data_IF_373759318265
#
_entry.id   IF_373759318265
#
_cell.length_a   1.000
_cell.length_b   1.000
_cell.length_c   1.000
_cell.angle_alpha   90.00
_cell.angle_beta   90.00
_cell.angle_gamma   90.00
#
_symmetry.space_group_name_H-M   'P 1'
#
loop_
_entity.id
_entity.type
_entity.pdbx_description
1 polymer ?
#
# COMPACT_ATOMS: atom_id res chain seq x y z
N UNK A 1 26.98 -21.27 5.12
CA UNK A 1 25.77 -20.22 4.54
C UNK A 1 26.24 -20.83 2.91
N UNK A 2 24.92 -20.96 2.28
CA UNK A 2 24.61 -20.70 0.95
C UNK A 2 24.97 -19.52 -0.09
N UNK A 3 26.14 -19.87 -0.97
CA UNK A 3 25.96 -18.25 -1.66
C UNK A 3 24.99 -18.04 -2.62
N UNK A 4 24.24 -17.78 -2.29
CA UNK A 4 23.23 -17.10 -2.49
C UNK A 4 23.25 -15.98 -3.72
N UNK A 5 23.23 -16.45 -4.94
CA UNK A 5 23.37 -15.57 -6.18
C UNK A 5 22.19 -14.64 -6.15
N UNK A 6 22.66 -13.89 -5.53
CA UNK A 6 21.97 -12.50 -5.39
C UNK A 6 21.03 -11.83 -6.72
N UNK A 7 21.79 -12.23 -7.77
CA UNK A 7 21.67 -11.50 -9.09
C UNK A 7 20.58 -12.64 -9.84
N UNK A 8 20.27 -13.83 -9.60
CA UNK A 8 19.76 -14.68 -10.18
C UNK A 8 18.19 -15.08 -10.42
N UNK A 9 17.44 -14.15 -9.22
CA UNK A 9 16.25 -14.24 -8.78
C UNK A 9 14.93 -14.02 -9.46
N UNK A 10 15.29 -13.43 -9.98
CA UNK A 10 14.35 -12.86 -10.85
C UNK A 10 13.26 -12.38 -10.61
N UNK A 11 11.95 -12.54 -10.50
CA UNK A 11 10.73 -12.41 -10.25
C UNK A 11 10.21 -12.78 -8.59
N UNK A 12 11.38 -13.86 -8.68
CA UNK A 12 11.23 -14.77 -7.27
C UNK A 12 11.97 -14.20 -6.07
N UNK A 13 13.19 -13.13 -6.46
CA UNK A 13 13.60 -12.12 -5.73
C UNK A 13 12.79 -10.31 -5.50
N UNK A 14 12.36 -10.39 -6.67
CA UNK A 14 10.91 -9.20 -6.21
C UNK A 14 9.91 -9.46 -5.61
N UNK A 15 9.51 -10.09 -5.51
CA UNK A 15 8.06 -10.57 -4.53
C UNK A 15 8.59 -11.23 -2.99
N UNK A 16 10.29 -11.37 -2.81
CA UNK A 16 10.34 -11.83 -1.32
C UNK A 16 10.43 -10.74 -0.96
N UNK A 17 9.79 -10.58 0.76
CA UNK A 17 9.57 -9.41 1.39
C UNK A 17 10.87 -9.50 2.56
N UNK A 18 11.59 -10.77 2.81
CA UNK A 18 11.97 -10.77 4.06
C UNK A 18 13.36 -10.47 3.47
N UNK A 19 13.93 -9.94 2.42
CA UNK A 19 15.47 -9.26 2.48
C UNK A 19 15.32 -7.91 2.90
N UNK A 20 16.51 -7.36 3.71
CA UNK A 20 16.84 -5.70 3.74
C UNK A 20 16.06 -4.84 4.31
N UNK A 21 15.21 -5.60 5.23
CA UNK A 21 14.22 -5.07 6.07
C UNK A 21 13.02 -4.70 5.74
N UNK A 22 12.46 -3.49 6.45
CA UNK A 22 11.12 -3.05 6.12
C UNK A 22 10.76 -2.63 4.99
N UNK A 23 11.66 -1.90 4.54
CA UNK A 23 12.19 -1.32 3.27
C UNK A 23 11.41 -2.00 2.23
N UNK A 24 11.94 -3.27 2.34
CA UNK A 24 11.91 -4.55 1.05
C UNK A 24 10.56 -4.71 1.09
N UNK A 25 9.76 -4.71 2.91
CA UNK A 25 8.42 -4.97 3.09
C UNK A 25 7.06 -3.75 2.17
N UNK A 26 7.79 -2.74 2.75
CA UNK A 26 7.06 -1.56 1.60
C UNK A 26 7.23 -1.27 0.53
N UNK A 27 8.15 -1.65 -0.05
CA UNK A 27 8.50 -1.56 -1.45
C UNK A 27 7.33 -2.75 -2.44
N UNK A 28 7.08 -3.97 -1.70
CA UNK A 28 6.73 -4.79 -2.22
C UNK A 28 5.52 -4.43 -2.53
N UNK A 29 4.69 -4.16 -0.85
CA UNK A 29 3.33 -3.32 -0.06
C UNK A 29 2.71 -2.85 -1.15
N UNK A 30 4.07 -1.37 -1.89
CA UNK A 30 3.50 -0.42 -2.04
C UNK A 30 2.93 -0.71 -4.08
N UNK A 31 3.72 -1.88 -4.69
CA UNK A 31 3.34 -2.52 -5.94
C UNK A 31 1.94 -3.56 -5.96
N UNK A 32 1.63 -3.73 -4.59
CA UNK A 32 0.44 -5.05 -4.53
C UNK A 32 -0.38 -4.25 -3.99
N UNK A 33 -0.43 -2.91 -3.38
CA UNK A 33 -1.91 -1.93 -3.32
C UNK A 33 -1.83 -1.14 -4.52
N UNK A 34 -0.75 -1.10 -5.41
CA UNK A 34 -1.19 -0.10 -6.44
C UNK A 34 -2.02 -1.14 -7.80
N UNK A 35 -1.68 -2.57 -7.82
CA UNK A 35 -1.92 -3.08 -8.48
C UNK A 35 -3.67 -3.18 -8.15
N UNK A 36 -3.89 -3.92 -7.16
CA UNK A 36 -5.10 -3.66 -6.17
C UNK A 36 -6.05 -2.27 -6.07
N UNK A 37 -5.71 -1.78 -5.88
CA UNK A 37 -6.30 -0.22 -6.59
C UNK A 37 -6.73 0.11 -7.88
N UNK A 38 -5.71 -0.19 -8.71
CA UNK A 38 -5.98 -0.29 -10.17
C UNK A 38 -7.13 -0.84 -10.78
N UNK A 39 -7.49 -2.50 -10.16
CA UNK A 39 -8.31 -3.62 -10.62
C UNK A 39 -9.12 -2.52 -9.52
N UNK A 40 -9.48 -2.49 -8.43
CA UNK A 40 -10.54 -1.66 -7.60
C UNK A 40 -11.18 -0.53 -8.23
N UNK A 41 -10.33 0.53 -9.34
CA UNK A 41 -10.65 1.74 -9.28
C UNK A 41 -11.55 1.25 -10.89
N UNK A 42 -11.01 -0.01 -12.07
CA UNK A 42 -12.03 -0.39 -12.60
C UNK A 42 -13.32 -0.49 -12.10
N UNK A 43 -13.76 -1.79 -11.36
CA UNK A 43 -14.56 -1.80 -10.60
C UNK A 43 -15.66 -0.77 -9.96
N UNK A 44 -14.61 0.34 -9.35
CA UNK A 44 -15.66 1.50 -8.85
C UNK A 44 -15.90 2.50 -9.75
N UNK A 45 -15.87 2.54 -10.78
CA UNK A 45 -16.19 2.97 -11.88
C UNK A 45 -17.36 2.57 -12.24
N UNK A 46 -17.35 1.35 -12.86
CA UNK A 46 -18.33 -0.02 -12.81
C UNK A 46 -19.39 0.05 -11.98
N UNK A 47 -18.87 -0.29 -10.58
CA UNK A 47 -20.53 -0.18 -9.42
C UNK A 47 -20.96 1.49 -9.74
N UNK A 48 -19.95 2.83 -9.53
CA UNK A 48 -20.75 4.50 -9.29
C UNK A 48 -20.94 4.07 -10.85
N UNK A 49 -21.16 4.04 -11.87
CA UNK A 49 -22.17 3.76 -13.27
C UNK A 49 -23.34 3.30 -12.91
N UNK A 50 -23.44 2.61 -11.59
CA UNK A 50 -25.25 1.97 -11.76
C UNK A 50 -25.99 3.16 -11.19
N UNK A 51 -25.23 4.23 -10.58
CA UNK A 51 -25.91 5.35 -9.98
C UNK A 51 -26.97 6.03 -11.40
N UNK A 52 -26.64 5.62 -12.75
CA UNK A 52 -27.46 6.08 -13.70
C UNK A 52 -28.31 4.96 -14.09
N UNK A 53 -29.04 3.63 -13.61
CA UNK A 53 -29.78 2.67 -13.68
C UNK A 53 -30.61 3.54 -12.74
N UNK A 54 -30.25 4.43 -11.40
CA UNK A 54 -31.62 4.56 -11.26
C UNK A 54 -31.88 3.85 -9.49
N UNK A 55 -33.03 4.21 -8.78
CA UNK A 55 -32.91 3.26 -7.36
C UNK A 55 -32.66 1.75 -7.20
N UNK A 56 -33.57 1.36 -8.20
CA UNK A 56 -33.18 -0.29 -8.66
C UNK A 56 -31.76 -0.47 -8.57
N UNK A 57 -30.92 -0.32 -10.15
CA UNK A 57 -29.61 -0.63 -9.46
C UNK A 57 -28.50 0.38 -8.63
N UNK A 58 -28.76 0.97 -8.18
CA UNK A 58 -27.78 1.24 -7.24
C UNK A 58 -28.32 0.76 -5.62
N UNK A 59 -29.31 -0.13 -5.29
CA UNK A 59 -29.74 -0.80 -4.49
C UNK A 59 -29.41 -2.43 -4.71
N UNK A 60 -29.71 -2.77 -5.77
CA UNK A 60 -28.71 -4.10 -6.48
C UNK A 60 -27.51 -4.11 -6.16
N UNK A 61 -26.74 -2.78 -6.24
CA UNK A 61 -25.34 -2.95 -6.44
C UNK A 61 -24.64 -2.89 -4.62
N UNK A 62 -25.51 -1.83 -3.70
CA UNK A 62 -25.89 -1.85 -2.39
C UNK A 62 -25.73 -3.25 -1.55
N UNK A 63 -26.68 -3.94 -2.31
CA UNK A 63 -26.58 -5.43 -1.99
C UNK A 63 -25.45 -6.58 -1.48
N UNK A 64 -24.38 -6.09 -1.99
CA UNK A 64 -23.20 -6.95 -2.40
C UNK A 64 -22.19 -5.71 -1.93
N UNK A 65 -22.24 -5.06 -1.45
CA UNK A 65 -21.49 -4.07 -0.56
C UNK A 65 -21.97 -4.21 0.96
N UNK A 66 -23.31 -4.51 1.13
CA UNK A 66 -23.24 -4.16 2.70
C UNK A 66 -24.06 -5.59 2.65
N UNK A 67 -22.70 -6.75 2.95
CA UNK A 67 -22.46 -8.25 3.45
C UNK A 67 -21.22 -8.44 4.27
N UNK A 68 -20.81 -8.55 5.11
CA UNK A 68 -19.67 -9.13 5.73
C UNK A 68 -18.33 -9.15 5.26
N UNK A 69 -18.58 -9.93 3.85
CA UNK A 69 -17.37 -9.98 2.42
C UNK A 69 -17.18 -8.87 2.39
N UNK A 70 -18.11 -7.76 1.60
CA UNK A 70 -18.08 -6.40 1.32
C UNK A 70 -17.19 -5.52 1.89
N UNK A 71 -17.85 -5.59 3.26
CA UNK A 71 -17.43 -4.85 4.40
C UNK A 71 -15.75 -5.17 4.21
N UNK A 72 -15.44 -6.59 4.56
CA UNK A 72 -13.68 -6.85 4.34
C UNK A 72 -13.57 -6.18 3.51
N UNK A 73 -13.63 -6.48 2.23
CA UNK A 73 -13.20 -5.89 1.02
C UNK A 73 -12.83 -4.53 1.34
N UNK A 74 -14.02 -3.76 1.47
CA UNK A 74 -14.29 -2.33 1.34
C UNK A 74 -13.19 -2.00 2.41
N UNK A 75 -12.80 -2.38 3.95
CA UNK A 75 -11.72 -1.96 4.53
C UNK A 75 -10.24 -2.58 3.88
N UNK A 76 -10.47 -3.33 3.55
CA UNK A 76 -8.85 -3.80 2.62
C UNK A 76 -8.34 -2.68 1.62
N UNK A 77 -9.58 -2.08 0.92
CA UNK A 77 -9.64 -1.55 0.01
C UNK A 77 -8.96 0.17 0.64
N UNK A 78 -9.64 0.31 1.75
CA UNK A 78 -9.09 1.40 2.19
C UNK A 78 -7.71 1.67 2.74
N UNK A 79 -7.70 0.28 3.54
CA UNK A 79 -6.04 -0.15 3.96
C UNK A 79 -4.97 0.45 2.63
N UNK A 80 -5.52 -0.21 1.81
CA UNK A 80 -4.72 -0.21 0.29
C UNK A 80 -4.45 0.95 0.16
N UNK A 81 -6.05 1.95 0.20
CA UNK A 81 -5.53 3.92 -0.64
C UNK A 81 -4.76 4.18 0.55
N UNK A 82 -4.75 4.71 1.88
CA UNK A 82 -4.01 5.11 2.52
C UNK A 82 -2.59 4.43 2.68
N UNK A 83 -2.31 3.11 2.86
CA UNK A 83 -1.01 3.13 2.53
C UNK A 83 -0.39 3.38 1.11
N UNK A 84 -0.71 3.15 0.55
CA UNK A 84 -0.52 3.49 -0.87
C UNK A 84 -0.18 5.03 -1.10
N UNK A 85 -0.82 5.74 -0.91
CA UNK A 85 -0.98 7.39 -1.02
C UNK A 85 0.03 8.06 -0.02
N UNK A 86 0.11 7.56 1.29
CA UNK A 86 1.17 8.11 2.22
C UNK A 86 2.55 7.39 1.81
N UNK A 87 2.62 5.71 1.53
CA UNK A 87 4.01 5.50 1.30
C UNK A 87 4.69 6.11 0.02
N UNK A 88 3.74 6.23 -1.01
CA UNK A 88 4.20 6.97 -2.09
C UNK A 88 4.38 8.46 -1.77
N UNK A 89 3.28 9.14 -1.18
CA UNK A 89 4.02 10.69 -0.96
C UNK A 89 5.30 10.55 0.24
N UNK A 90 5.57 10.14 0.75
CA UNK A 90 7.03 9.63 1.24
C UNK A 90 7.99 9.08 0.02
N UNK A 91 8.28 8.76 -0.59
CA UNK A 91 8.81 8.05 -1.91
C UNK A 91 9.02 9.46 -2.79
N UNK A 92 7.68 10.37 -3.03
CA UNK A 92 7.62 11.74 -3.88
C UNK A 92 8.95 12.49 -3.36
N UNK A 93 8.63 12.89 -2.01
CA UNK A 93 9.46 13.60 -1.16
C UNK A 93 10.85 13.07 -1.00
N UNK A 94 11.41 11.63 -1.09
CA UNK A 94 12.72 11.54 -1.06
C UNK A 94 12.99 11.52 -2.51
N UNK A 95 12.12 11.08 -3.44
CA UNK A 95 12.94 11.81 -4.95
C UNK A 95 13.33 13.64 -5.52
N UNK A 96 12.09 14.27 -4.12
CA UNK A 96 12.56 15.61 -4.45
C UNK A 96 13.85 16.14 -3.02
N UNK A 97 14.41 15.09 -2.89
CA UNK A 97 15.41 15.16 -1.81
C UNK A 97 14.95 15.68 -0.44
N UNK A 98 13.79 15.36 -0.18
CA UNK A 98 13.37 15.82 1.58
C UNK A 98 13.10 14.59 1.92
N UNK A 99 14.14 14.81 3.39
CA UNK A 99 14.34 13.57 3.88
C UNK A 99 15.69 12.41 3.78
N UNK A 100 15.97 12.37 3.11
CA UNK A 100 17.21 11.97 2.57
C UNK A 100 18.56 12.34 2.82
N UNK A 101 19.55 11.50 3.46
CA UNK A 101 20.61 11.70 4.00
C UNK A 101 21.53 12.59 3.58
N UNK A 102 22.62 12.56 4.33
CA UNK A 102 23.81 13.79 3.23
C UNK A 102 24.72 12.56 2.36
N UNK A 103 24.91 13.24 0.96
CA UNK A 103 25.68 12.61 0.30
C UNK A 103 26.97 12.53 0.84
N UNK A 104 27.26 10.89 0.87
CA UNK A 104 28.61 10.29 1.45
C UNK A 104 29.51 9.58 0.57
N UNK A 105 30.60 9.99 0.47
CA UNK A 105 31.53 9.03 -0.71
C UNK A 105 30.97 7.38 -0.31
N UNK A 106 30.76 6.58 -1.64
CA UNK A 106 30.18 5.80 -1.34
C UNK A 106 31.36 4.41 -1.61
N UNK A 107 31.99 4.59 -0.73
CA UNK A 107 32.93 3.61 0.13
C UNK A 107 32.42 1.97 1.01
N UNK A 108 33.38 0.97 -0.14
CA UNK A 108 32.62 -0.07 0.55
C UNK A 108 32.79 -0.39 1.66
N UNK A 109 31.57 -1.05 2.80
CA UNK A 109 30.18 -1.52 2.24
C UNK A 109 29.50 -0.48 2.38
N UNK A 110 28.50 0.11 0.69
CA UNK A 110 28.04 0.42 0.55
C UNK A 110 26.56 0.82 1.52
N UNK A 111 26.79 1.95 2.51
CA UNK A 111 25.26 2.32 3.24
C UNK A 111 24.55 3.39 2.47
N UNK A 112 23.07 3.12 2.34
CA UNK A 112 22.52 3.98 1.49
C UNK A 112 21.79 5.18 2.37
N UNK A 113 22.26 6.32 2.19
CA UNK A 113 21.86 7.08 3.37
C UNK A 113 20.41 8.14 3.38
N UNK A 114 19.60 7.44 2.26
CA UNK A 114 18.29 7.49 1.96
C UNK A 114 17.51 6.75 2.48
N UNK A 115 18.01 5.42 3.21
CA UNK A 115 17.34 4.51 4.25
C UNK A 115 17.71 5.02 5.67
N UNK A 116 17.43 6.20 6.23
CA UNK A 116 17.77 6.66 7.75
C UNK A 116 16.44 6.85 8.21
N UNK A 117 16.60 6.84 9.78
CA UNK A 117 15.54 6.89 10.41
C UNK A 117 13.72 7.99 10.20
N UNK A 118 14.22 9.08 9.42
CA UNK A 118 13.12 9.48 8.98
C UNK A 118 12.32 8.69 7.94
N UNK A 119 12.70 7.49 6.66
CA UNK A 119 12.13 6.76 6.03
C UNK A 119 11.67 6.11 6.70
N UNK A 120 12.14 5.31 7.62
CA UNK A 120 12.17 4.45 8.30
C UNK A 120 10.39 4.34 9.27
N UNK A 121 10.76 5.89 9.70
CA UNK A 121 9.43 6.56 10.49
C UNK A 121 7.60 6.71 9.60
N UNK A 122 8.13 7.66 8.66
CA UNK A 122 7.11 7.32 7.66
C UNK A 122 7.10 6.16 7.35
N UNK A 123 7.28 4.79 7.13
CA UNK A 123 6.89 3.75 6.41
C UNK A 123 6.09 3.41 7.88
N UNK A 124 6.32 3.57 9.00
CA UNK A 124 5.97 2.97 9.88
C UNK A 124 4.74 3.73 10.12
N UNK A 125 4.49 4.98 10.15
CA UNK A 125 3.40 5.72 10.10
C UNK A 125 2.29 5.51 8.86
N UNK A 126 3.03 5.21 7.74
CA UNK A 126 1.64 4.69 6.58
C UNK A 126 1.32 2.98 6.92
N UNK A 127 1.50 2.62 7.67
CA UNK A 127 1.41 1.66 8.26
C UNK A 127 0.61 1.36 9.45
N UNK A 128 0.58 2.31 10.28
CA UNK A 128 -0.31 2.63 11.51
C UNK A 128 -1.52 3.77 10.95
N UNK A 129 -1.30 4.42 9.85
CA UNK A 129 -2.27 5.56 9.50
C UNK A 129 -3.32 4.18 9.10
N UNK A 130 -2.95 3.29 7.62
CA UNK A 130 -3.44 2.42 7.18
C UNK A 130 -5.05 1.88 8.08
N UNK A 131 -3.87 1.17 9.38
CA UNK A 131 -4.29 0.11 10.48
C UNK A 131 -5.79 1.58 10.93
N UNK A 132 -5.27 2.05 11.63
CA UNK A 132 -6.31 3.14 11.92
C UNK A 132 -7.37 3.30 11.20
N UNK A 133 -7.09 3.85 9.90
CA UNK A 133 -8.21 3.65 8.79
C UNK A 133 -9.26 2.69 8.53
N UNK A 134 -8.68 1.40 8.59
CA UNK A 134 -8.87 0.03 8.45
C UNK A 134 -10.25 -0.30 9.63
N UNK A 135 -9.82 0.09 10.88
CA UNK A 135 -10.28 -0.03 11.73
C UNK A 135 -11.61 0.86 12.26
N UNK A 136 -11.13 1.77 11.95
CA UNK A 136 -12.60 2.68 11.79
C UNK A 136 -13.37 2.44 10.62
N UNK A 137 -12.93 2.49 9.62
CA UNK A 137 -13.86 2.09 8.58
C UNK A 137 -14.62 0.74 9.08
N UNK A 138 -14.39 -0.47 9.86
CA UNK A 138 -14.63 -1.48 10.19
C UNK A 138 -15.89 -1.01 11.17
N UNK A 139 -15.33 -0.29 11.82
CA UNK A 139 -16.11 0.10 13.14
C UNK A 139 -17.29 1.13 12.53
N UNK A 140 -17.37 1.99 11.13
CA UNK A 140 -18.22 2.30 11.06
C UNK A 140 -19.26 1.44 9.63
N UNK A 141 -18.85 0.16 9.33
CA UNK A 141 -19.30 -0.68 8.61
C UNK A 141 -20.20 -1.91 9.42
N UNK A 142 -20.04 -2.04 10.69
CA UNK A 142 -19.90 -2.95 11.44
C UNK A 142 -20.95 -2.69 12.62
N UNK A 143 -20.98 -1.54 12.91
CA UNK A 143 -21.44 -0.28 14.25
C UNK A 143 -22.61 0.12 13.67
N UNK A 144 -23.72 -0.92 13.73
CA UNK A 144 -25.19 -0.20 13.58
C UNK A 144 -25.79 1.20 13.81
#
# INVERSE_FOLDING_TARGET
MAKVDENKEGIKGMVNPTRYGIERFAYLLMRLTGLGLLAYFVAHIYETSNILRGKVGWQEFLAITQTPEGHIILAIVIGMSVFHTVNGIRVMLGHGGIGVGKPARPDYPYAPQSQNARHKIAIYSSIVLAALAMMYGLAVMFGE
#
